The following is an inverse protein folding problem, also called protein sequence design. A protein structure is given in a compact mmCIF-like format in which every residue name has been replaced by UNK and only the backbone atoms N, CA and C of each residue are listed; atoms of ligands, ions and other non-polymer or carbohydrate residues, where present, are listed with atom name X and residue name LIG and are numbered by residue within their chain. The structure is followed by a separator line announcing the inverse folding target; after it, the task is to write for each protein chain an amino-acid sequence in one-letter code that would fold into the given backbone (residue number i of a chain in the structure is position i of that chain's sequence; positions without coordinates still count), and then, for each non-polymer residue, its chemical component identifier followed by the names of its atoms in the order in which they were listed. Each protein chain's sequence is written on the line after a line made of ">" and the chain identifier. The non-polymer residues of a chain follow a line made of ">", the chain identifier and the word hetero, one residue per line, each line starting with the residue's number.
data_IF_051344055528
#
_entry.id   IF_051344055528
#
_cell.length_a   1.000
_cell.length_b   1.000
_cell.length_c   1.000
_cell.angle_alpha   90.00
_cell.angle_beta   90.00
_cell.angle_gamma   90.00
#
_symmetry.space_group_name_H-M   'P 1'
#
loop_
_entity.id
_entity.type
_entity.pdbx_description
1 polymer ?
#
# COMPACT_ATOMS: atom_id res chain seq x y z
N UNK A 1 11.88 78.58 19.39
CA UNK A 1 12.62 78.26 18.41
C UNK A 1 13.74 76.87 18.94
N UNK A 2 13.11 75.76 18.29
CA UNK A 2 13.87 74.28 19.32
C UNK A 2 15.21 74.30 18.82
N UNK A 3 16.65 73.65 19.91
CA UNK A 3 17.51 72.51 19.09
C UNK A 3 17.22 71.27 18.87
N UNK A 4 17.91 70.92 17.91
CA UNK A 4 18.53 69.72 17.95
C UNK A 4 19.24 68.66 18.59
N UNK A 5 18.89 67.19 18.96
CA UNK A 5 19.36 66.10 18.17
C UNK A 5 19.48 65.04 19.31
N UNK A 6 18.87 63.47 18.51
CA UNK A 6 19.99 62.67 18.53
C UNK A 6 20.07 61.70 20.43
N UNK A 7 19.67 60.70 20.37
CA UNK A 7 19.39 58.91 19.66
C UNK A 7 19.07 57.53 20.79
N UNK A 8 18.05 56.86 20.22
CA UNK A 8 18.55 55.43 20.88
C UNK A 8 17.65 54.89 22.01
N UNK A 9 16.77 53.47 21.49
CA UNK A 9 16.78 52.34 22.19
C UNK A 9 15.77 51.58 22.68
N UNK A 10 15.24 50.65 22.44
CA UNK A 10 14.49 49.29 23.17
C UNK A 10 13.18 49.36 23.32
N UNK A 11 12.24 48.81 22.96
CA UNK A 11 11.80 47.55 23.62
C UNK A 11 11.12 47.77 24.94
N UNK A 12 9.94 47.43 25.01
CA UNK A 12 9.02 45.61 24.61
C UNK A 12 7.75 46.01 25.45
N UNK A 13 6.72 45.38 24.06
CA UNK A 13 5.21 45.26 24.22
C UNK A 13 5.09 44.32 24.28
N UNK A 14 5.22 43.87 26.05
CA UNK A 14 4.59 42.18 26.27
C UNK A 14 2.92 42.09 26.12
N UNK A 15 2.25 41.14 25.46
CA UNK A 15 1.07 40.87 24.90
C UNK A 15 0.63 39.78 24.27
N UNK A 16 1.28 38.59 24.61
CA UNK A 16 0.99 37.32 23.90
C UNK A 16 -0.29 36.91 24.17
N UNK A 17 -1.23 37.28 23.21
CA UNK A 17 -2.63 36.09 23.10
C UNK A 17 -1.66 34.95 23.30
N UNK A 18 -2.69 33.91 24.00
CA UNK A 18 -2.54 32.68 23.90
C UNK A 18 -3.28 32.20 22.99
N UNK A 19 -3.33 31.40 21.50
CA UNK A 19 -4.25 30.89 21.21
C UNK A 19 -4.19 29.67 21.00
N UNK A 20 -5.56 29.03 21.64
CA UNK A 20 -5.31 27.70 21.91
C UNK A 20 -5.78 27.45 20.21
N UNK A 21 -5.32 25.87 20.10
CA UNK A 21 -5.38 25.20 19.06
C UNK A 21 -6.52 25.13 18.92
N UNK A 22 -7.81 25.28 18.51
CA UNK A 22 -8.85 24.52 18.43
C UNK A 22 -8.77 23.65 17.26
N UNK A 23 -8.54 22.04 18.11
CA UNK A 23 -8.00 20.52 16.89
C UNK A 23 -9.58 20.65 15.91
N UNK A 24 -9.62 20.77 14.58
CA UNK A 24 -10.72 20.65 13.98
C UNK A 24 -10.92 19.08 13.74
N UNK A 25 -11.98 18.68 14.35
CA UNK A 25 -12.71 17.20 14.40
C UNK A 25 -12.79 17.32 12.75
N UNK A 26 -12.13 15.92 11.78
CA UNK A 26 -12.15 15.57 10.93
C UNK A 26 -12.86 14.20 10.98
N UNK A 27 -14.30 14.41 9.77
CA UNK A 27 -14.57 13.09 9.24
C UNK A 27 -14.47 12.19 8.85
N UNK A 28 -14.31 10.74 9.44
CA UNK A 28 -13.51 10.01 9.05
C UNK A 28 -13.87 9.24 7.31
N UNK A 29 -12.83 9.09 6.56
CA UNK A 29 -12.52 8.41 5.14
C UNK A 29 -12.61 7.34 5.38
N UNK A 30 -13.45 6.61 4.01
CA UNK A 30 -13.47 5.28 3.88
C UNK A 30 -12.09 4.54 3.93
N UNK A 31 -11.04 5.19 4.10
CA UNK A 31 -9.60 4.49 3.85
C UNK A 31 -9.31 4.54 5.47
N UNK A 32 -9.74 5.30 6.17
CA UNK A 32 -9.21 5.55 7.71
C UNK A 32 -10.16 4.39 8.58
N UNK A 33 -11.59 4.58 8.07
CA UNK A 33 -12.46 3.39 8.41
C UNK A 33 -11.81 2.30 8.52
N UNK A 34 -11.34 1.14 7.37
CA UNK A 34 -11.02 0.46 6.54
C UNK A 34 -9.85 0.28 7.64
N UNK A 35 -8.73 1.09 8.21
CA UNK A 35 -7.69 1.03 8.92
C UNK A 35 -8.10 0.66 10.31
N UNK A 36 -9.26 1.39 10.93
CA UNK A 36 -10.12 1.18 11.91
C UNK A 36 -10.47 0.12 12.30
N UNK A 37 -11.12 -0.27 11.50
CA UNK A 37 -11.78 -1.76 11.36
C UNK A 37 -10.58 -2.94 11.39
N UNK A 38 -9.91 -2.83 10.51
CA UNK A 38 -8.64 -4.05 10.69
C UNK A 38 -8.05 -3.83 12.59
N UNK A 39 -7.38 -2.61 12.85
CA UNK A 39 -7.16 -2.16 14.20
C UNK A 39 -8.03 -3.12 15.44
N UNK A 40 -9.21 -2.68 15.24
CA UNK A 40 -10.35 -3.44 16.18
C UNK A 40 -10.76 -4.62 15.68
N UNK A 41 -9.74 -5.11 14.70
CA UNK A 41 -10.43 -7.14 14.43
C UNK A 41 -11.74 -7.14 14.07
N UNK A 42 -12.11 -7.01 12.75
CA UNK A 42 -13.43 -6.42 12.33
C UNK A 42 -13.53 -6.96 10.96
N UNK A 43 -12.45 -7.28 10.20
CA UNK A 43 -12.47 -6.95 8.80
C UNK A 43 -10.97 -8.70 9.04
N UNK A 44 -10.79 -10.12 7.31
CA UNK A 44 -10.18 -10.37 7.61
C UNK A 44 -9.53 -10.43 5.93
N UNK A 45 -10.00 -9.36 5.16
CA UNK A 45 -9.19 -9.25 4.54
C UNK A 45 -9.92 -7.54 3.70
N UNK A 46 -8.89 -6.78 2.49
CA UNK A 46 -9.02 -6.01 2.38
C UNK A 46 -9.97 -5.41 0.86
N UNK A 47 -9.95 -6.85 0.08
CA UNK A 47 -10.65 -6.60 -0.88
C UNK A 47 -11.97 -6.41 -0.98
N UNK A 48 -11.97 -5.48 -1.96
CA UNK A 48 -13.58 -4.58 -1.90
C UNK A 48 -13.81 -3.26 -0.82
N UNK A 49 -12.86 -3.13 0.16
CA UNK A 49 -13.37 -2.39 0.78
C UNK A 49 -12.56 -0.44 0.01
N UNK A 50 -13.04 0.27 0.77
CA UNK A 50 -12.29 1.45 0.16
C UNK A 50 -11.64 1.86 -1.17
N UNK A 51 -13.62 1.39 -1.97
CA UNK A 51 -12.71 1.49 -3.61
C UNK A 51 -12.47 3.04 -4.08
N UNK A 52 -11.46 2.77 -5.06
CA UNK A 52 -10.91 3.81 -5.33
C UNK A 52 -10.03 4.64 -4.86
N UNK A 53 -9.31 4.07 -3.41
CA UNK A 53 -7.92 4.43 -2.78
C UNK A 53 -7.30 3.25 -2.80
N UNK A 54 -5.83 3.67 -3.35
CA UNK A 54 -4.68 2.75 -3.57
C UNK A 54 -4.34 2.03 -2.18
N UNK A 55 -3.90 0.29 -2.16
CA UNK A 55 -3.86 -0.39 -1.47
C UNK A 55 -2.34 -0.81 -1.39
N UNK A 56 -1.59 -0.68 -0.16
CA UNK A 56 -0.13 -1.30 -0.64
C UNK A 56 0.46 -2.30 0.35
N UNK A 57 0.98 -3.17 -0.13
CA UNK A 57 2.01 -4.09 0.19
C UNK A 57 3.13 -3.64 1.40
N UNK A 58 2.85 -4.48 2.71
CA UNK A 58 3.98 -3.66 3.58
C UNK A 58 5.13 -4.87 3.24
N UNK A 59 6.39 -4.23 3.89
CA UNK A 59 7.48 -4.75 3.94
C UNK A 59 8.60 -3.92 5.31
N UNK A 60 8.56 -4.84 6.63
CA UNK A 60 9.41 -4.39 7.49
C UNK A 60 10.20 -5.03 7.95
N UNK A 61 11.32 -4.11 8.07
CA UNK A 61 12.99 -5.00 8.16
C UNK A 61 13.43 -3.91 9.36
N UNK A 62 14.96 -4.56 9.84
CA UNK A 62 15.55 -4.08 10.92
C UNK A 62 16.22 -2.95 9.41
N UNK A 63 16.32 -1.16 10.30
CA UNK A 63 16.76 -0.14 9.71
C UNK A 63 18.79 -0.08 9.02
N UNK A 64 18.94 -0.85 9.65
CA UNK A 64 20.17 -1.18 9.14
C UNK A 64 20.64 -1.68 7.70
N UNK A 65 19.41 -2.36 7.03
CA UNK A 65 19.47 -3.11 5.39
C UNK A 65 18.25 -2.35 4.99
N UNK A 66 17.69 -1.22 5.47
CA UNK A 66 16.79 0.12 4.85
C UNK A 66 17.44 0.21 3.87
N UNK A 67 18.59 1.05 3.64
CA UNK A 67 19.09 1.35 2.10
C UNK A 67 19.96 0.81 1.37
N UNK A 68 20.07 -1.10 1.35
CA UNK A 68 20.50 -1.91 0.65
C UNK A 68 18.57 -2.28 0.04
N UNK A 69 17.57 -2.27 0.84
CA UNK A 69 16.11 -2.45 0.11
C UNK A 69 15.74 -1.30 -0.62
N UNK A 70 15.96 -0.42 -0.33
CA UNK A 70 15.75 0.86 -1.34
C UNK A 70 15.92 0.74 -2.18
N UNK A 71 17.74 1.20 -2.47
CA UNK A 71 18.45 0.62 -3.39
C UNK A 71 17.90 -0.23 -4.52
N UNK A 72 17.58 -1.49 -4.03
CA UNK A 72 16.87 -3.26 -4.66
C UNK A 72 15.98 -2.28 -5.35
N UNK A 73 14.63 -1.73 -4.80
CA UNK A 73 13.16 -1.48 -5.14
C UNK A 73 13.96 -0.15 -6.35
N UNK A 74 14.92 0.80 -5.97
CA UNK A 74 14.89 1.68 -7.35
C UNK A 74 15.79 1.56 -8.45
N UNK A 75 15.80 -0.07 -8.61
CA UNK A 75 17.10 -0.73 -9.08
C UNK A 75 15.99 -1.58 -9.87
N UNK A 76 14.86 -1.69 -9.10
CA UNK A 76 13.75 -2.57 -9.71
C UNK A 76 12.26 -1.99 -9.62
N UNK A 77 11.75 -0.82 -9.97
CA UNK A 77 11.14 -0.13 -9.86
C UNK A 77 9.21 -0.65 -10.17
N UNK A 78 9.67 -2.06 -11.37
CA UNK A 78 8.12 -2.40 -11.65
C UNK A 78 7.54 -3.62 -11.11
N UNK A 79 8.75 -4.12 -10.12
CA UNK A 79 7.92 -5.20 -9.12
C UNK A 79 8.04 -4.70 -7.95
N UNK A 80 8.94 -3.69 -7.30
CA UNK A 80 9.08 -3.11 -6.10
C UNK A 80 9.14 -1.34 -6.33
N UNK A 81 7.44 -1.23 -6.62
CA UNK A 81 7.40 0.31 -6.85
C UNK A 81 7.33 0.93 -4.90
N UNK A 82 8.05 1.76 -4.58
CA UNK A 82 7.65 2.68 -3.32
C UNK A 82 6.71 3.41 -3.48
N UNK A 83 6.17 3.15 -2.33
CA UNK A 83 5.05 4.03 -2.12
C UNK A 83 5.36 4.98 -1.11
N UNK A 84 5.44 4.68 -0.11
CA UNK A 84 6.13 5.30 1.03
C UNK A 84 7.15 4.33 1.92
N UNK A 85 8.04 5.28 2.77
CA UNK A 85 8.45 4.58 4.03
C UNK A 85 8.44 5.55 5.11
N UNK A 86 8.70 4.34 5.95
CA UNK A 86 8.44 5.09 7.67
C UNK A 86 9.68 5.18 8.18
N UNK A 87 10.27 6.75 9.17
CA UNK A 87 10.92 6.40 9.74
C UNK A 87 11.41 5.52 10.41
N UNK A 88 13.24 5.46 10.89
CA UNK A 88 13.57 4.82 11.55
C UNK A 88 12.73 4.35 12.90
N UNK A 89 12.40 3.19 13.37
CA UNK A 89 11.28 3.23 14.75
C UNK A 89 10.04 3.60 15.01
N UNK A 90 9.94 4.71 14.07
CA UNK A 90 8.54 5.22 13.67
C UNK A 90 7.51 4.67 12.92
N UNK A 91 6.53 4.04 14.02
CA UNK A 91 5.25 3.37 13.07
C UNK A 91 4.09 4.14 12.72
N UNK A 92 4.19 5.21 13.09
CA UNK A 92 2.96 6.43 12.90
C UNK A 92 3.25 6.95 12.00
N UNK A 93 4.49 7.54 11.52
CA UNK A 93 4.23 8.20 9.89
C UNK A 93 5.12 7.07 8.99
N UNK A 94 4.90 7.73 7.68
CA UNK A 94 4.74 7.39 5.85
C UNK A 94 5.07 8.98 5.49
N UNK A 95 6.46 8.86 5.31
CA UNK A 95 7.27 9.52 4.14
C UNK A 95 7.28 8.86 2.52
N UNK A 96 6.40 9.75 1.45
CA UNK A 96 5.84 10.61 1.60
C UNK A 96 4.59 10.95 2.39
N UNK A 97 4.35 12.29 3.13
CA UNK A 97 3.21 12.12 3.89
C UNK A 97 1.60 12.22 3.50
N UNK A 98 2.02 12.68 1.95
CA UNK A 98 0.42 12.25 1.30
C UNK A 98 0.20 10.40 0.96
N UNK A 99 1.02 9.65 1.29
CA UNK A 99 0.56 8.17 1.33
C UNK A 99 -0.74 7.72 2.59
N UNK A 100 0.16 8.21 3.42
CA UNK A 100 -0.71 8.16 5.05
C UNK A 100 -1.20 9.86 5.49
N UNK A 101 -1.71 10.45 5.69
CA UNK A 101 -2.29 11.99 5.67
C UNK A 101 -2.35 11.82 7.48
N UNK A 102 -1.35 12.41 8.13
CA UNK A 102 -1.62 12.26 9.56
C UNK A 102 -2.51 12.95 10.22
N UNK A 103 -3.34 12.89 11.13
CA UNK A 103 -4.69 12.99 11.90
C UNK A 103 -4.83 12.64 13.50
N UNK A 104 -4.42 13.83 14.04
CA UNK A 104 -4.20 14.29 15.49
C UNK A 104 -4.89 13.02 16.41
N UNK A 105 -6.00 13.38 15.92
CA UNK A 105 -7.52 11.97 16.55
C UNK A 105 -8.54 12.08 15.64
N UNK A 106 -8.84 10.84 15.68
CA UNK A 106 -10.63 10.58 15.06
C UNK A 106 -11.80 10.43 15.63
N UNK A 107 -12.65 10.95 14.75
CA UNK A 107 -13.61 10.84 15.62
C UNK A 107 -14.36 9.52 15.97
N UNK A 108 -14.63 8.74 17.00
CA UNK A 108 -14.76 7.40 17.53
C UNK A 108 -15.83 7.12 16.55
N UNK A 109 -16.54 6.02 15.57
CA UNK A 109 -17.67 5.53 15.21
C UNK A 109 -17.79 3.91 15.38
N UNK A 110 -18.88 3.31 15.05
CA UNK A 110 -19.09 2.03 15.69
C UNK A 110 -18.81 1.06 15.01
N UNK A 111 -18.60 -0.52 15.06
CA UNK A 111 -17.90 -1.01 14.04
C UNK A 111 -19.07 -1.10 12.61
N UNK A 112 -20.32 -1.09 12.92
CA UNK A 112 -21.23 -0.93 11.95
C UNK A 112 -20.63 -0.16 10.91
N UNK A 113 -21.43 1.25 11.29
CA UNK A 113 -20.85 2.48 10.84
C UNK A 113 -19.66 2.72 10.03
N UNK A 114 -18.63 2.29 10.71
CA UNK A 114 -17.24 2.09 9.89
C UNK A 114 -17.34 1.28 8.83
N UNK A 115 -17.96 0.64 8.89
CA UNK A 115 -18.30 -1.38 7.51
C UNK A 115 -18.53 -0.61 6.85
N UNK A 116 -20.02 0.36 7.17
CA UNK A 116 -21.12 1.08 5.86
C UNK A 116 -19.75 2.10 5.13
N UNK A 117 -19.35 2.94 6.06
CA UNK A 117 -18.35 3.95 5.12
C UNK A 117 -17.17 3.40 4.67
N UNK A 118 -16.36 2.21 4.77
CA UNK A 118 -15.58 1.39 3.92
C UNK A 118 -15.61 0.56 3.41
N UNK A 119 -17.09 0.61 2.72
CA UNK A 119 -17.84 0.39 1.11
C UNK A 119 -17.68 0.88 0.42
N UNK A 120 -17.55 2.59 0.81
CA UNK A 120 -17.47 3.73 -0.05
C UNK A 120 -16.78 4.03 -1.09
N UNK A 121 -16.47 4.97 -1.79
CA UNK A 121 -15.61 5.58 -2.52
C UNK A 121 -15.48 6.96 -2.15
N UNK A 122 -13.73 7.32 -2.63
CA UNK A 122 -13.76 9.04 -2.10
C UNK A 122 -14.86 9.98 -2.11
N UNK A 123 -15.67 9.64 -3.41
CA UNK A 123 -16.45 10.74 -3.55
C UNK A 123 -17.52 10.44 -3.64
N UNK A 124 -17.93 8.97 -2.54
CA UNK A 124 -19.15 8.92 -1.99
C UNK A 124 -19.79 9.47 -0.99
N UNK A 125 -18.53 10.38 -0.10
CA UNK A 125 -18.92 10.73 1.01
C UNK A 125 -20.34 11.62 1.16
N UNK A 126 -21.63 11.44 1.72
CA UNK A 126 -22.59 12.54 1.81
C UNK A 126 -22.52 13.67 1.69
N UNK A 127 -22.28 14.64 0.95
CA UNK A 127 -22.89 15.69 0.84
C UNK A 127 -23.81 16.55 1.83
N UNK A 128 -23.65 16.51 2.71
CA UNK A 128 -24.69 17.22 3.98
C UNK A 128 -25.76 16.18 4.74
N UNK A 129 -25.38 16.26 5.45
CA UNK A 129 -26.51 16.21 6.88
C UNK A 129 -26.14 17.74 7.83
N UNK A 130 -27.34 18.03 7.92
CA UNK A 130 -27.46 19.47 8.80
C UNK A 130 -26.60 19.53 10.18
N UNK A 131 -25.72 20.06 10.69
CA UNK A 131 -24.88 19.79 11.78
C UNK A 131 -26.09 20.41 13.21
N UNK A 132 -26.94 18.99 13.46
CA UNK A 132 -27.29 19.12 14.50
C UNK A 132 -26.37 19.57 15.34
N UNK A 133 -26.07 20.40 16.56
CA UNK A 133 -25.24 20.51 17.73
C UNK A 133 -25.42 19.46 18.46
N UNK A 134 -24.82 18.17 18.62
CA UNK A 134 -25.07 17.54 19.72
C UNK A 134 -23.39 17.99 20.25
N UNK A 135 -23.72 18.30 21.66
CA UNK A 135 -22.78 18.26 22.67
C UNK A 135 -22.86 16.65 23.51
N UNK A 136 -22.31 15.99 22.63
CA UNK A 136 -21.61 14.64 23.13
C UNK A 136 -20.27 14.80 23.33
N UNK A 137 -19.43 14.52 23.53
CA UNK A 137 -18.18 14.41 23.96
C UNK A 137 -17.81 13.25 23.37
N UNK A 138 -17.57 13.54 21.77
CA UNK A 138 -17.17 12.61 21.07
C UNK A 138 -15.48 12.18 21.25
N UNK A 139 -15.65 10.59 21.61
CA UNK A 139 -14.27 10.06 21.94
C UNK A 139 -13.99 10.17 20.57
N UNK A 140 -12.76 10.06 20.91
CA UNK A 140 -11.66 9.73 19.90
C UNK A 140 -10.80 8.63 19.89
N UNK A 141 -10.47 8.40 18.31
CA UNK A 141 -8.99 7.13 18.86
C UNK A 141 -7.61 7.52 17.89
N UNK A 142 -6.85 6.71 18.46
CA UNK A 142 -5.56 7.88 18.05
C UNK A 142 -5.26 7.23 16.77
N UNK A 143 -4.46 8.25 16.18
CA UNK A 143 -4.11 8.60 14.93
C UNK A 143 -3.60 7.37 14.19
N UNK A 144 -2.68 7.34 12.54
CA UNK A 144 -2.03 5.74 12.01
C UNK A 144 -1.06 4.85 12.83
N UNK A 145 -1.48 3.73 13.01
CA UNK A 145 -0.35 3.04 13.10
C UNK A 145 -0.13 1.23 12.61
N UNK A 146 0.77 1.70 11.66
CA UNK A 146 1.39 0.39 10.47
C UNK A 146 1.56 -0.95 11.35
N UNK A 147 1.40 -1.06 12.69
CA UNK A 147 1.61 -2.11 13.55
C UNK A 147 0.24 -2.94 13.63
N UNK A 148 -0.79 -2.48 13.46
CA UNK A 148 -2.31 -2.43 14.05
C UNK A 148 -3.57 -2.25 12.94
N UNK A 149 -2.99 -1.62 11.50
CA UNK A 149 -3.78 -1.15 10.98
C UNK A 149 -3.60 -2.06 9.63
N UNK A 150 -3.37 -3.14 9.67
CA UNK A 150 -3.51 -4.31 8.92
C UNK A 150 -4.31 -5.32 8.99
N UNK A 151 -4.59 -5.90 8.29
CA UNK A 151 -5.53 -6.95 8.91
C UNK A 151 -5.22 -8.40 9.78
N UNK A 152 -3.55 -8.84 8.65
CA UNK A 152 -3.00 -10.25 8.95
C UNK A 152 -1.18 -9.57 9.04
N UNK A 153 -0.73 -10.15 9.24
CA UNK A 153 0.62 -9.71 8.72
C UNK A 153 1.46 -11.23 9.20
N UNK A 154 2.92 -11.61 8.51
CA UNK A 154 3.44 -12.84 8.69
C UNK A 154 5.03 -12.13 8.81
N UNK A 155 5.40 -12.78 10.18
CA UNK A 155 6.81 -12.52 10.47
C UNK A 155 7.71 -13.38 10.33
N UNK A 156 8.68 -12.98 9.87
CA UNK A 156 10.00 -13.77 9.14
C UNK A 156 11.12 -13.76 10.17
N UNK A 157 11.63 -14.64 10.37
CA UNK A 157 13.33 -14.78 11.28
C UNK A 157 13.92 -15.79 10.16
N UNK A 158 15.57 -15.06 9.96
CA UNK A 158 16.62 -15.95 8.97
C UNK A 158 15.59 -16.08 7.44
N UNK A 159 14.97 -15.58 7.05
CA UNK A 159 13.98 -15.41 5.38
C UNK A 159 13.12 -16.23 5.57
N UNK A 160 12.50 -17.02 6.81
CA UNK A 160 11.75 -18.62 7.17
C UNK A 160 10.76 -17.69 8.04
N UNK A 161 9.63 -17.85 7.25
CA UNK A 161 7.66 -17.76 7.85
C UNK A 161 7.49 -18.44 9.35
N UNK A 162 7.56 -17.69 10.46
CA UNK A 162 7.54 -18.49 11.41
C UNK A 162 6.22 -18.45 12.37
N UNK A 163 5.47 -16.93 11.89
CA UNK A 163 4.38 -17.25 12.84
C UNK A 163 3.20 -16.19 11.94
N UNK A 164 1.57 -15.94 11.88
CA UNK A 164 0.90 -14.84 11.22
C UNK A 164 0.16 -14.43 12.12
N UNK A 165 0.16 -13.00 12.36
CA UNK A 165 -0.20 -12.48 13.23
C UNK A 165 -1.30 -11.12 13.03
N UNK A 166 -2.00 -10.67 14.17
CA UNK A 166 -3.41 -9.62 13.76
C UNK A 166 -2.51 -8.43 14.27
N UNK A 167 -1.15 -7.98 14.69
CA UNK A 167 -0.29 -7.27 15.28
C UNK A 167 0.98 -7.30 14.97
N UNK A 168 1.33 -6.33 14.94
CA UNK A 168 3.36 -6.32 15.29
C UNK A 168 3.79 -5.94 15.65
N UNK A 169 3.24 -5.65 16.95
CA UNK A 169 3.51 -4.60 18.49
C UNK A 169 4.62 -4.93 19.18
N UNK A 170 4.96 -6.65 19.32
CA UNK A 170 5.93 -6.77 19.87
C UNK A 170 7.33 -7.54 19.09
N UNK A 171 6.88 -7.42 18.19
CA UNK A 171 8.47 -7.75 17.05
C UNK A 171 8.54 -6.23 16.36
N UNK A 172 8.29 -5.09 16.63
CA UNK A 172 8.27 -3.76 16.01
C UNK A 172 9.57 -3.18 17.22
N UNK A 173 10.76 -3.46 16.86
CA UNK A 173 12.30 -2.38 17.71
C UNK A 173 12.29 -1.55 17.25
N UNK A 174 12.82 -0.48 18.25
CA UNK A 174 13.36 0.99 17.43
C UNK A 174 14.30 0.89 16.26
N UNK A 175 14.73 -0.40 15.48
CA UNK A 175 15.32 0.80 14.19
C UNK A 175 14.74 -0.09 12.86
N UNK A 176 13.25 -0.45 13.23
CA UNK A 176 12.66 -1.42 11.88
C UNK A 176 12.28 0.10 11.28
N UNK A 177 12.42 -0.28 10.37
CA UNK A 177 11.63 0.52 9.02
C UNK A 177 10.63 -0.02 7.99
N UNK A 178 9.38 0.07 7.88
CA UNK A 178 8.36 -0.37 6.47
C UNK A 178 8.40 0.75 5.21
N UNK A 179 8.53 -0.40 4.38
CA UNK A 179 8.19 -0.17 3.22
C UNK A 179 6.78 -0.41 2.50
N UNK A 180 6.23 0.60 2.28
CA UNK A 180 4.87 0.50 1.32
C UNK A 180 5.05 0.26 -0.26
N UNK A 181 4.54 -0.96 -0.66
CA UNK A 181 4.93 -1.16 -2.14
C UNK A 181 3.47 -1.04 -2.58
N UNK A 182 3.62 -0.52 -4.01
CA UNK A 182 2.20 -0.50 -4.69
C UNK A 182 1.72 -2.08 -4.82
N UNK A 183 0.61 -1.92 -5.35
CA UNK A 183 0.07 -3.45 -5.41
C UNK A 183 -1.01 -3.41 -6.84
N UNK A 184 -0.83 -4.80 -7.21
CA UNK A 184 -2.01 -4.87 -8.55
C UNK A 184 -3.21 -4.46 -8.68
N UNK A 185 -4.19 -4.53 -6.90
CA UNK A 185 -5.44 -4.44 -6.69
C UNK A 185 -6.04 -3.17 -7.54
N UNK A 186 -5.06 -1.92 -6.76
CA UNK A 186 -5.65 -0.96 -7.98
C UNK A 186 -5.76 -0.69 -9.48
N UNK A 187 -4.66 -1.43 -10.22
CA UNK A 187 -5.19 -1.18 -11.74
C UNK A 187 -6.45 -1.98 -11.88
N UNK A 188 -6.62 -2.92 -11.27
CA UNK A 188 -7.88 -4.11 -11.00
C UNK A 188 -9.66 -3.45 -10.98
N UNK A 189 -10.01 -2.44 -10.54
CA UNK A 189 -10.73 -1.67 -10.70
C UNK A 189 -10.72 -0.80 -11.62
N UNK A 190 -9.37 -0.45 -12.41
CA UNK A 190 -9.30 0.45 -13.67
C UNK A 190 -10.18 -0.73 -14.73
N UNK A 191 -9.61 -2.01 -14.47
CA UNK A 191 -10.02 -2.69 -15.61
C UNK A 191 -11.31 -3.65 -15.63
N UNK A 192 -11.84 -3.21 -14.61
CA UNK A 192 -13.23 -3.65 -14.40
C UNK A 192 -14.10 -2.38 -14.62
N UNK A 193 -13.83 -1.25 -14.65
CA UNK A 193 -14.32 -0.07 -14.95
C UNK A 193 -14.54 0.25 -16.18
N UNK A 194 -13.46 -0.59 -16.72
CA UNK A 194 -13.26 -0.44 -18.91
C UNK A 194 -14.25 -1.78 -19.36
N UNK A 195 -14.96 -2.10 -18.20
CA UNK A 195 -15.74 -3.87 -18.93
C UNK A 195 -15.29 -5.17 -19.42
N UNK A 196 -13.57 -5.04 -18.35
CA UNK A 196 -13.28 -6.66 -18.43
C UNK A 196 -13.51 -7.02 -17.42
N UNK A 197 -13.37 -8.35 -17.65
CA UNK A 197 -13.71 -9.75 -15.87
C UNK A 197 -12.58 -9.87 -15.78
N UNK A 198 -12.26 -10.34 -15.03
CA UNK A 198 -11.03 -10.85 -14.22
C UNK A 198 -11.28 -12.61 -13.47
N UNK A 199 -10.47 -13.56 -14.26
CA UNK A 199 -11.42 -14.34 -14.11
C UNK A 199 -11.23 -15.14 -12.92
N UNK A 200 -10.11 -14.22 -11.74
CA UNK A 200 -9.87 -14.94 -10.42
C UNK A 200 -11.07 -14.35 -9.49
N UNK A 201 -11.53 -12.98 -10.03
CA UNK A 201 -13.00 -12.86 -9.17
C UNK A 201 -14.04 -13.40 -9.45
N UNK A 202 -14.36 -13.85 -10.90
CA UNK A 202 -15.15 -15.02 -11.22
C UNK A 202 -15.23 -16.12 -10.88
N UNK A 203 -14.15 -16.74 -10.56
CA UNK A 203 -13.79 -18.41 -9.73
C UNK A 203 -14.11 -17.85 -8.44
N UNK A 204 -13.50 -16.84 -7.69
CA UNK A 204 -13.16 -16.75 -6.61
C UNK A 204 -12.09 -17.33 -5.84
N UNK A 205 -11.07 -16.87 -6.75
CA UNK A 205 -9.50 -17.82 -6.01
C UNK A 205 -8.54 -16.58 -6.48
N UNK A 206 -7.52 -17.21 -5.76
CA UNK A 206 -6.01 -16.22 -5.49
C UNK A 206 -5.49 -16.07 -7.29
N UNK A 207 -4.93 -14.77 -7.48
CA UNK A 207 -4.51 -14.49 -8.49
C UNK A 207 -3.62 -15.56 -9.20
N UNK A 208 -3.29 -16.15 -10.20
CA UNK A 208 -1.67 -17.02 -10.36
C UNK A 208 -0.68 -16.26 -10.73
N UNK A 209 0.67 -16.96 -10.20
CA UNK A 209 1.65 -16.20 -9.79
C UNK A 209 3.23 -16.74 -10.48
N UNK A 210 3.95 -16.43 -10.97
CA UNK A 210 5.51 -16.82 -11.54
C UNK A 210 6.53 -16.35 -11.68
N UNK A 211 7.41 -17.65 -11.00
CA UNK A 211 8.68 -17.39 -11.09
C UNK A 211 9.46 -17.44 -12.43
N UNK A 212 9.52 -16.01 -12.70
CA UNK A 212 10.49 -15.91 -14.12
C UNK A 212 11.83 -16.42 -14.17
N UNK A 213 12.48 -16.26 -15.62
CA UNK A 213 13.81 -16.12 -15.96
C UNK A 213 14.50 -15.20 -15.47
N UNK A 214 13.94 -14.01 -15.10
CA UNK A 214 14.42 -12.52 -14.96
C UNK A 214 14.99 -12.73 -13.43
N UNK A 215 16.17 -12.49 -13.26
CA UNK A 215 16.59 -11.84 -12.19
C UNK A 215 16.47 -10.70 -11.62
N UNK A 216 16.08 -10.50 -10.26
CA UNK A 216 15.71 -9.22 -9.67
C UNK A 216 17.56 -8.65 -9.70
N UNK A 217 17.19 -7.09 -10.27
CA UNK A 217 18.88 -6.56 -10.03
C UNK A 217 19.04 -6.48 -8.53
N UNK A 218 20.39 -7.06 -7.82
CA UNK A 218 20.77 -7.23 -6.79
C UNK A 218 21.21 -5.79 -5.81
N UNK A 219 20.83 -5.34 -4.43
CA UNK A 219 21.92 -4.19 -3.88
C UNK A 219 21.84 -4.78 -2.52
N UNK A 220 23.32 -4.50 -2.12
CA UNK A 220 23.71 -4.56 -0.62
C UNK A 220 23.35 -6.22 -0.08
N UNK A 221 22.75 -6.40 0.68
CA UNK A 221 22.42 -8.01 1.00
C UNK A 221 21.52 -9.05 0.28
N UNK A 222 21.15 -7.78 -0.68
CA UNK A 222 19.73 -8.45 -1.09
C UNK A 222 20.11 -8.76 -2.45
N UNK A 223 20.21 -10.29 -2.88
CA UNK A 223 20.23 -10.88 -4.34
C UNK A 223 19.99 -12.23 -4.05
N UNK A 224 19.94 -13.06 -5.78
CA UNK A 224 19.69 -14.12 -5.95
C UNK A 224 17.85 -14.78 -5.43
N UNK A 225 17.43 -13.32 -5.77
CA UNK A 225 15.89 -13.32 -6.33
C UNK A 225 15.75 -13.33 -7.73
N UNK A 226 14.51 -13.68 -8.02
CA UNK A 226 13.45 -13.79 -9.02
C UNK A 226 12.56 -12.63 -9.44
N UNK A 227 12.48 -12.17 -10.69
CA UNK A 227 11.24 -11.10 -10.70
C UNK A 227 9.89 -12.09 -10.57
N UNK A 228 9.04 -11.46 -10.20
CA UNK A 228 7.44 -12.90 -9.52
C UNK A 228 6.55 -11.29 -10.51
N UNK A 229 5.94 -12.67 -11.97
CA UNK A 229 4.65 -11.98 -11.66
C UNK A 229 3.33 -12.69 -11.86
N UNK A 230 2.37 -11.90 -11.93
CA UNK A 230 1.04 -12.29 -11.67
C UNK A 230 0.56 -12.80 -13.59
N UNK A 231 -0.50 -13.18 -13.27
CA UNK A 231 -1.11 -13.63 -14.64
C UNK A 231 -2.70 -13.46 -14.73
N UNK A 232 -3.10 -12.62 -15.81
CA UNK A 232 -4.76 -12.49 -16.22
C UNK A 232 -4.92 -13.02 -16.95
N UNK A 233 -5.99 -14.00 -17.74
CA UNK A 233 -5.84 -13.87 -19.44
C UNK A 233 -6.82 -12.89 -19.53
N UNK A 234 -7.04 -12.72 -21.01
CA UNK A 234 -6.90 -12.05 -21.87
C UNK A 234 -7.56 -12.19 -23.53
N UNK A 235 -8.49 -11.51 -24.02
CA UNK A 235 -8.69 -12.06 -25.50
C UNK A 235 -7.95 -11.46 -26.21
N UNK A 236 -6.76 -12.23 -27.15
CA UNK A 236 -5.62 -11.62 -27.76
C UNK A 236 -6.06 -10.18 -28.71
N UNK A 237 -7.01 -9.41 -28.89
CA UNK A 237 -7.77 -8.49 -29.60
C UNK A 237 -7.60 -7.56 -28.23
N UNK A 238 -7.90 -7.66 -26.76
CA UNK A 238 -8.27 -6.50 -26.04
C UNK A 238 -7.27 -6.26 -25.24
N UNK A 239 -5.51 -6.87 -25.59
CA UNK A 239 -4.46 -6.71 -24.82
C UNK A 239 -3.64 -5.23 -25.32
N UNK A 240 -3.94 -4.60 -26.36
CA UNK A 240 -3.59 -3.12 -26.29
C UNK A 240 -5.12 -2.19 -25.41
N UNK A 241 -6.00 -2.48 -25.28
CA UNK A 241 -6.95 -2.07 -24.32
C UNK A 241 -6.86 -2.03 -22.80
N UNK A 242 -6.16 -3.34 -22.45
CA UNK A 242 -5.90 -3.75 -21.16
C UNK A 242 -4.46 -3.00 -21.23
N UNK A 243 -3.34 -2.46 -21.77
CA UNK A 243 -2.28 -1.99 -21.65
C UNK A 243 -2.69 -0.59 -21.66
N UNK A 244 -3.62 0.40 -22.23
CA UNK A 244 -4.00 1.60 -22.22
C UNK A 244 -4.42 2.08 -20.75
N UNK A 245 -5.45 0.99 -20.57
CA UNK A 245 -6.28 1.05 -18.77
C UNK A 245 -5.04 0.68 -18.29
N UNK A 246 -4.23 0.33 -17.79
CA UNK A 246 -3.42 -0.27 -16.72
C UNK A 246 -2.18 1.12 -16.52
N UNK A 247 -1.47 1.37 -17.95
CA UNK A 247 -0.39 2.55 -18.15
C UNK A 247 -0.31 3.52 -16.80
N UNK A 248 -1.75 3.99 -16.54
CA UNK A 248 -1.46 4.92 -15.61
C UNK A 248 -1.00 4.51 -14.55
N UNK A 249 -1.50 3.59 -14.12
CA UNK A 249 -0.69 2.69 -12.83
C UNK A 249 0.58 2.35 -12.67
N UNK A 250 1.15 3.16 -13.13
CA UNK A 250 2.75 2.92 -13.15
C UNK A 250 3.38 3.14 -11.89
N UNK A 251 2.84 4.12 -10.82
CA UNK A 251 3.83 3.65 -9.68
C UNK A 251 2.76 2.59 -8.77
N UNK A 252 2.05 1.98 -9.36
CA UNK A 252 1.88 0.78 -8.67
C UNK A 252 1.71 -0.62 -9.93
N UNK A 253 2.96 -1.13 -10.34
CA UNK A 253 3.28 -1.61 -11.30
C UNK A 253 3.40 -1.78 -12.59
N UNK A 254 2.12 -0.87 -13.04
CA UNK A 254 2.01 0.00 -14.49
C UNK A 254 1.00 -1.56 -15.14
N UNK A 255 1.66 -1.11 -16.66
CA UNK A 255 1.14 -1.76 -17.69
C UNK A 255 1.85 -3.19 -17.86
N UNK A 256 1.10 -4.19 -18.65
CA UNK A 256 1.86 -5.59 -18.36
C UNK A 256 3.46 -5.34 -18.93
N UNK A 257 4.36 -6.37 -18.45
CA UNK A 257 5.62 -6.71 -18.64
C UNK A 257 5.88 -7.65 -19.50
N UNK A 258 5.29 -8.78 -19.89
CA UNK A 258 5.10 -9.41 -21.12
C UNK A 258 3.22 -9.76 -21.20
N UNK A 259 3.15 -10.51 -22.62
CA UNK A 259 1.70 -11.45 -22.96
C UNK A 259 1.68 -11.66 -24.18
N UNK A 260 0.89 -12.63 -24.68
CA UNK A 260 0.56 -13.94 -25.47
C UNK A 260 1.82 -14.69 -25.01
N UNK A 261 1.55 -16.14 -25.96
CA UNK A 261 2.41 -17.23 -25.54
C UNK A 261 3.80 -16.93 -25.51
N UNK A 262 4.46 -16.26 -26.73
CA UNK A 262 5.57 -15.72 -26.97
C UNK A 262 6.26 -15.05 -25.99
N UNK A 263 5.71 -13.84 -25.07
CA UNK A 263 6.00 -13.52 -24.00
C UNK A 263 5.69 -14.53 -22.60
N UNK A 264 5.04 -15.09 -22.71
CA UNK A 264 4.93 -16.06 -21.53
C UNK A 264 6.60 -16.85 -21.28
N UNK A 265 6.91 -17.62 -22.71
CA UNK A 265 8.01 -18.08 -23.06
C UNK A 265 9.71 -17.46 -22.89
N UNK A 266 9.35 -16.08 -23.41
CA UNK A 266 10.93 -14.92 -22.98
C UNK A 266 10.51 -14.50 -21.33
N UNK A 267 10.05 -14.88 -20.71
CA UNK A 267 9.75 -14.89 -19.00
C UNK A 267 9.84 -16.01 -18.61
N UNK A 268 10.11 -17.17 -19.09
CA UNK A 268 10.33 -18.53 -18.97
C UNK A 268 9.26 -18.79 -18.38
N UNK A 269 8.10 -18.95 -18.32
CA UNK A 269 6.76 -19.78 -18.53
C UNK A 269 6.19 -20.54 -19.44
N UNK A 270 6.60 -21.36 -18.99
CA UNK A 270 5.90 -23.06 -20.12
C UNK A 270 4.54 -23.44 -19.78
N UNK A 271 4.04 -23.52 -18.58
CA UNK A 271 2.71 -23.76 -18.54
C UNK A 271 2.33 -22.83 -17.53
N UNK A 272 0.94 -22.36 -17.96
CA UNK A 272 0.10 -21.38 -17.10
C UNK A 272 -1.04 -22.08 -16.39
N UNK A 273 -1.24 -23.57 -16.55
CA UNK A 273 -1.99 -24.48 -15.81
C UNK A 273 -1.41 -24.30 -14.44
N UNK A 274 -0.07 -24.65 -14.23
CA UNK A 274 0.71 -25.05 -12.97
C UNK A 274 1.33 -23.52 -12.55
N UNK A 275 0.90 -22.70 -11.54
CA UNK A 275 1.41 -21.54 -10.32
C UNK A 275 2.43 -22.03 -9.77
N UNK A 276 3.30 -20.75 -9.69
CA UNK A 276 4.45 -21.42 -8.29
C UNK A 276 3.94 -20.56 -7.06
N UNK A 277 2.58 -19.91 -7.28
CA UNK A 277 2.06 -19.63 -6.17
C UNK A 277 0.39 -19.06 -6.37
N UNK A 278 -0.45 -19.18 -5.36
CA UNK A 278 -2.03 -18.26 -6.09
C UNK A 278 -2.62 -19.87 -6.88
N UNK A 279 -3.45 -19.68 -7.59
CA UNK A 279 -4.40 -20.44 -7.88
C UNK A 279 -4.90 -20.74 -9.61
N UNK A 280 -4.87 -21.75 -10.08
CA UNK A 280 -5.12 -22.07 -11.75
C UNK A 280 -6.11 -21.50 -12.27
N UNK A 281 -5.86 -20.35 -12.90
CA UNK A 281 -6.92 -19.38 -14.01
C UNK A 281 -7.50 -20.09 -15.12
N UNK A 282 -8.49 -20.78 -15.55
CA UNK A 282 -9.10 -21.14 -16.07
C UNK A 282 -8.76 -19.97 -17.65
N UNK A 283 -8.10 -20.78 -18.94
CA UNK A 283 -8.06 -20.18 -19.72
C UNK A 283 -9.16 -20.35 -20.72
N UNK A 284 -9.71 -19.45 -21.47
CA UNK A 284 -10.35 -19.61 -22.59
C UNK A 284 -9.97 -20.05 -24.02
N UNK A 285 -11.09 -20.42 -25.22
CA UNK A 285 -10.37 -20.49 -26.41
C UNK A 285 -10.29 -18.54 -26.64
N UNK A 286 -8.81 -18.34 -27.46
CA UNK A 286 -8.90 -17.10 -28.39
C UNK A 286 -8.50 -16.27 -26.99
N UNK A 287 -8.10 -16.64 -25.76
CA UNK A 287 -7.52 -15.71 -24.66
C UNK A 287 -6.20 -15.81 -24.32
N UNK A 288 -5.36 -15.21 -24.10
CA UNK A 288 -3.71 -15.34 -24.30
C UNK A 288 -3.77 -14.68 -22.95
N UNK A 289 -2.21 -15.19 -21.97
CA UNK A 289 -2.42 -15.13 -21.32
C UNK A 289 -1.56 -13.32 -20.90
N UNK A 290 -1.52 -12.53 -19.77
CA UNK A 290 -0.97 -11.32 -19.65
C UNK A 290 -0.64 -11.20 -18.61
N UNK A 291 0.60 -10.25 -18.38
CA UNK A 291 1.62 -10.70 -17.47
C UNK A 291 1.79 -8.98 -16.43
N UNK A 292 1.87 -9.14 -15.15
CA UNK A 292 2.44 -7.53 -14.42
C UNK A 292 3.49 -8.57 -13.11
N UNK A 293 3.85 -7.16 -13.12
CA UNK A 293 4.84 -6.95 -11.79
C UNK A 293 3.98 -7.32 -10.61
N UNK A 294 4.50 -8.34 -9.53
CA UNK A 294 3.72 -8.82 -8.39
C UNK A 294 4.66 -8.28 -7.41
N UNK A 295 3.90 -8.06 -6.02
CA UNK A 295 4.08 -7.21 -4.83
C UNK A 295 4.97 -8.59 -4.06
N UNK A 296 4.28 -9.48 -4.22
CA UNK A 296 4.96 -11.44 -4.07
C UNK A 296 6.64 -11.33 -4.38
N UNK A 297 7.70 -10.46 -5.13
CA UNK A 297 8.77 -10.08 -5.53
C UNK A 297 9.41 -9.65 -4.04
N UNK A 298 9.10 -8.62 -3.40
CA UNK A 298 9.45 -8.05 -2.28
C UNK A 298 9.77 -9.31 -1.09
N UNK A 299 9.43 -10.13 -0.80
CA UNK A 299 8.62 -11.18 0.11
C UNK A 299 9.87 -12.59 -0.63
N UNK A 300 9.73 -12.49 -2.21
CA UNK A 300 11.05 -13.63 -2.40
C UNK A 300 12.30 -12.95 -2.23
N UNK A 301 12.56 -11.66 -2.24
CA UNK A 301 13.97 -11.21 -2.22
C UNK A 301 14.28 -10.95 -0.34
N UNK A 302 13.50 -11.29 0.65
CA UNK A 302 13.37 -11.39 1.68
C UNK A 302 13.64 -13.15 1.89
N UNK A 303 13.43 -13.77 1.75
CA UNK A 303 13.21 -14.90 1.93
C UNK A 303 14.60 -15.68 1.04
N UNK A 304 14.97 -15.69 -0.12
CA UNK A 304 16.12 -15.36 -1.00
C UNK A 304 17.76 -14.58 -0.09
N UNK A 305 17.19 -14.06 1.10
CA UNK A 305 18.23 -13.07 1.94
C UNK A 305 18.84 -14.01 2.61
N UNK A 306 17.74 -14.80 3.40
CA UNK A 306 17.65 -15.77 4.36
C UNK A 306 18.65 -14.98 5.79
N UNK A 307 19.85 -15.53 5.93
CA UNK A 307 20.02 -15.24 7.09
C UNK A 307 21.41 -14.52 6.69
N UNK A 308 21.17 -13.37 6.00
CA UNK A 308 22.08 -12.14 5.33
C UNK A 308 21.25 -11.13 6.17
N UNK A 309 20.00 -11.10 6.22
CA UNK A 309 19.26 -10.26 7.17
C UNK A 309 19.00 -10.79 9.04
N UNK A 310 20.05 -10.14 9.67
CA UNK A 310 19.96 -10.57 10.91
C UNK A 310 18.57 -9.54 11.46
N UNK A 311 17.81 -10.57 12.74
CA UNK A 311 16.70 -9.53 13.03
C UNK A 311 15.53 -10.48 12.46
N UNK A 312 14.47 -9.39 12.97
CA UNK A 312 12.76 -9.85 12.38
C UNK A 312 12.89 -9.05 10.99
N UNK A 313 12.16 -10.05 9.93
CA UNK A 313 10.99 -9.06 8.75
C UNK A 313 9.80 -9.80 9.39
N UNK A 314 9.01 -8.52 8.65
CA UNK A 314 7.51 -8.71 9.24
C UNK A 314 6.95 -8.55 7.55
N UNK A 315 5.80 -8.88 7.14
CA UNK A 315 5.23 -8.14 5.93
C UNK A 315 3.50 -8.05 6.14
N UNK A 316 2.73 -7.89 5.39
CA UNK A 316 1.36 -8.46 5.30
C UNK A 316 1.46 -9.67 4.85
N UNK A 317 0.53 -10.53 4.99
CA UNK A 317 -0.39 -11.66 4.74
C UNK A 317 -0.84 -11.53 3.52
N UNK A 318 -0.72 -11.79 2.30
CA UNK A 318 -1.75 -11.97 0.82
C UNK A 318 -3.15 -12.12 0.89
N UNK A 319 -3.57 -10.68 0.59
CA UNK A 319 -5.60 -9.96 0.56
C UNK A 319 -5.19 -9.71 1.82
N UNK A 320 -3.73 -8.89 2.84
CA UNK A 320 -4.49 -8.36 3.88
C UNK A 320 -3.89 -7.04 3.73
N UNK A 321 -3.54 -6.25 2.55
CA UNK A 321 -2.97 -5.14 2.42
C UNK A 321 -3.62 -3.84 3.43
N UNK A 322 -2.18 -2.39 3.57
CA UNK A 322 -2.81 -1.43 3.82
C UNK A 322 -3.58 -0.71 2.93
N UNK A 323 -4.78 -0.08 3.33
CA UNK A 323 -5.35 1.17 3.13
C UNK A 323 -4.59 2.30 2.96
N UNK A 324 -4.32 3.01 1.90
CA UNK A 324 -4.04 4.41 1.98
C UNK A 324 -4.50 5.46 1.78
N UNK A 325 -4.26 6.42 2.09
CA UNK A 325 -5.37 8.07 1.70
C UNK A 325 -4.66 8.66 0.36
N UNK A 326 -4.29 7.50 -0.27
CA UNK A 326 -4.02 8.34 -1.81
C UNK A 326 -5.48 7.45 -2.62
N UNK A 327 -5.57 8.08 -3.49
CA UNK A 327 -6.72 7.52 -5.00
C UNK A 327 -6.52 7.32 -5.81
N UNK A 328 -6.70 6.59 -7.08
CA UNK A 328 -6.52 6.45 -8.13
C UNK A 328 -6.24 7.99 -8.98
N UNK A 329 -6.71 8.97 -8.68
CA UNK A 329 -6.40 10.51 -9.05
C UNK A 329 -5.59 10.56 -8.96
N UNK A 330 -4.94 10.87 -7.64
CA UNK A 330 -3.68 10.73 -7.05
C UNK A 330 -2.50 10.65 -7.82
N UNK A 331 -2.54 9.11 -8.70
CA UNK A 331 -1.29 8.27 -9.63
C UNK A 331 -0.33 9.22 -10.94
N UNK A 332 -1.35 10.04 -10.97
CA UNK A 332 -1.12 11.37 -11.79
C UNK A 332 0.25 11.87 -10.88
N UNK A 333 0.22 12.90 -9.78
CA UNK A 333 1.38 13.22 -9.19
C UNK A 333 2.36 12.22 -8.77
N UNK A 334 1.98 10.70 -8.41
CA UNK A 334 3.08 9.87 -7.68
C UNK A 334 4.75 9.56 -8.80
N UNK A 335 3.92 10.04 -10.44
CA UNK A 335 5.02 9.87 -11.68
C UNK A 335 6.15 10.70 -11.28
N UNK A 336 7.29 10.08 -11.09
CA UNK A 336 8.25 10.85 -10.96
C UNK A 336 9.16 10.81 -12.08
#
# INVERSE_FOLDING_TARGET
>A
MAPSRVVESGQDATGVSVNEKQQKQQQLTPAQATRLLARRNKITSTAGLAPGYLQANLLVLPGEYASHFADLCARNPVPCPILGITPRGDPHQIIPGDCIREVDSLTEAGDEELLKLAKTSPNGVPSGSDSTETTEETSTVPGFDIRTDIPSYKVFHGGKHVSTQRDILSEWGPSHVGFLIGCSYSFEDGLLAAGFSLRHHEQGTIVPMYKTNIPVLPAGVFHGSKFIVSMRPFRAEDVEKVREVTRPYLPTHGEPVAWGWEGAKEIGIRDVDSPDFGDRAEMKEGEVPVFWGCGVTPQMIVEAAGSRVEGVVMSHDPGHMLITDLTVEDLARLRK
#
